data_IF_345117065972
#
_entry.id   IF_345117065972
#
_cell.length_a   1.000
_cell.length_b   1.000
_cell.length_c   1.000
_cell.angle_alpha   90.00
_cell.angle_beta   90.00
_cell.angle_gamma   90.00
#
_symmetry.space_group_name_H-M   'P 1'
#
loop_
_entity.id
_entity.type
_entity.pdbx_description
1 polymer ?
#
# COMPACT_ATOMS: atom_id res chain seq x y z
N UNK A 1 -27.36 -6.23 27.36
CA UNK A 1 -28.35 -5.76 27.95
C UNK A 1 -28.40 -4.57 27.24
N UNK A 2 -29.44 -3.96 26.69
CA UNK A 2 -29.76 -3.22 25.75
C UNK A 2 -29.83 -2.05 26.80
N UNK A 3 -29.45 -0.58 25.85
CA UNK A 3 -29.66 0.36 26.21
C UNK A 3 -30.08 1.18 24.83
N UNK A 4 -31.49 1.64 25.01
CA UNK A 4 -32.06 2.39 24.34
C UNK A 4 -32.74 3.73 24.89
N UNK A 5 -32.57 5.18 23.95
CA UNK A 5 -33.37 6.20 24.36
C UNK A 5 -32.56 7.63 23.91
N UNK A 6 -32.70 8.47 23.18
CA UNK A 6 -32.62 9.62 23.31
C UNK A 6 -32.97 10.40 21.92
N UNK A 7 -34.28 10.81 22.04
CA UNK A 7 -35.58 11.50 21.58
C UNK A 7 -35.04 12.77 21.10
N UNK A 8 -35.43 13.87 20.24
CA UNK A 8 -35.60 15.15 19.89
C UNK A 8 -34.66 15.87 19.15
N UNK A 9 -34.96 17.05 18.53
CA UNK A 9 -35.81 18.30 18.07
C UNK A 9 -35.73 19.24 16.31
N UNK A 10 -36.67 19.15 16.17
CA UNK A 10 -37.03 20.25 14.91
C UNK A 10 -36.82 21.70 15.82
N UNK A 11 -36.81 22.40 15.07
CA UNK A 11 -36.32 23.70 14.77
C UNK A 11 -36.57 24.64 13.38
N UNK A 12 -37.39 25.14 12.71
CA UNK A 12 -37.19 26.01 11.61
C UNK A 12 -37.52 27.74 11.72
N UNK A 13 -37.00 28.33 10.97
CA UNK A 13 -37.22 29.48 11.28
C UNK A 13 -37.19 29.57 9.07
N UNK A 14 -38.83 30.52 9.04
CA UNK A 14 -39.39 30.51 7.52
C UNK A 14 -38.55 32.15 7.60
N UNK A 15 -38.23 32.86 6.11
CA UNK A 15 -37.89 34.20 6.13
C UNK A 15 -38.30 34.34 4.34
N UNK A 16 -39.64 35.02 4.23
CA UNK A 16 -40.28 34.87 2.78
C UNK A 16 -39.43 36.06 2.03
N UNK A 17 -38.53 36.16 0.86
CA UNK A 17 -37.99 36.99 0.31
C UNK A 17 -38.02 36.49 -1.37
N UNK A 18 -39.01 37.35 -2.14
CA UNK A 18 -39.52 37.09 -3.22
C UNK A 18 -38.10 36.79 -4.45
N UNK A 19 -38.45 36.34 -5.66
CA UNK A 19 -38.04 36.65 -7.03
C UNK A 19 -36.71 37.07 -7.22
N UNK A 20 -35.84 35.62 -7.64
CA UNK A 20 -35.24 36.34 -8.72
C UNK A 20 -34.42 34.61 -9.26
N UNK A 21 -34.45 34.57 -10.44
CA UNK A 21 -34.46 33.17 -10.97
C UNK A 21 -33.27 32.33 -11.08
N UNK A 22 -32.88 31.96 -10.12
CA UNK A 22 -31.51 30.67 -9.88
C UNK A 22 -31.62 29.71 -8.80
N UNK A 23 -31.86 28.72 -9.34
CA UNK A 23 -31.67 27.57 -8.07
C UNK A 23 -31.81 26.68 -8.92
N UNK A 24 -30.73 25.83 -9.20
CA UNK A 24 -29.06 24.85 -8.21
C UNK A 24 -30.21 24.64 -7.00
N UNK A 25 -30.87 23.65 -7.50
CA UNK A 25 -30.81 22.27 -6.33
C UNK A 25 -29.14 21.97 -5.37
N UNK A 26 -29.49 22.11 -4.37
CA UNK A 26 -28.57 21.74 -3.88
C UNK A 26 -28.38 20.58 -3.78
N UNK A 27 -28.84 19.69 -4.20
CA UNK A 27 -28.37 18.20 -4.05
C UNK A 27 -27.67 17.81 -3.52
N UNK A 28 -27.84 17.35 -2.17
CA UNK A 28 -26.91 16.36 -1.21
C UNK A 28 -26.26 15.37 -2.29
N UNK A 29 -24.79 15.79 -2.12
CA UNK A 29 -23.91 14.70 -2.57
C UNK A 29 -24.69 13.07 -2.16
N UNK A 30 -25.37 12.55 -3.03
CA UNK A 30 -26.18 11.55 -2.71
C UNK A 30 -25.16 10.51 -2.55
N UNK A 31 -25.22 9.58 -1.39
CA UNK A 31 -24.43 8.75 -1.44
C UNK A 31 -24.63 7.42 -1.77
N UNK A 32 -23.71 6.94 -2.68
CA UNK A 32 -23.32 5.72 -3.37
C UNK A 32 -22.95 4.42 -2.96
N UNK A 33 -23.99 3.08 -2.81
CA UNK A 33 -23.13 2.39 -2.55
C UNK A 33 -22.61 1.29 -3.45
N UNK A 34 -21.67 0.86 -2.87
CA UNK A 34 -21.05 -0.14 -3.75
C UNK A 34 -21.20 -1.53 -3.02
N UNK A 35 -21.09 -2.74 -3.64
CA UNK A 35 -21.73 -3.90 -3.09
C UNK A 35 -20.53 -4.60 -3.99
N UNK A 36 -19.30 -5.32 -2.74
CA UNK A 36 -17.96 -6.00 -3.38
C UNK A 36 -18.35 -7.51 -2.62
N UNK A 37 -17.68 -8.50 -3.06
CA UNK A 37 -17.49 -9.94 -2.65
C UNK A 37 -16.34 -10.02 -1.29
N UNK A 38 -16.46 -11.14 -0.67
CA UNK A 38 -15.59 -11.27 0.25
C UNK A 38 -14.26 -11.89 0.20
N UNK A 39 -13.97 -11.89 -1.26
CA UNK A 39 -12.94 -12.38 -1.75
C UNK A 39 -11.55 -11.01 -1.78
N UNK A 40 -10.84 -11.14 -1.59
CA UNK A 40 -9.44 -10.12 -1.97
C UNK A 40 -9.65 -9.28 -3.23
N UNK A 41 -10.15 -8.10 -3.03
CA UNK A 41 -10.27 -7.48 -4.23
C UNK A 41 -10.40 -7.30 -5.54
N UNK A 42 -11.39 -8.62 -5.40
CA UNK A 42 -11.92 -9.16 -6.93
C UNK A 42 -12.89 -8.11 -7.43
N UNK A 43 -13.68 -6.95 -6.33
CA UNK A 43 -14.70 -6.16 -6.48
C UNK A 43 -13.75 -4.86 -6.83
N UNK A 44 -12.47 -4.53 -7.20
CA UNK A 44 -11.84 -3.34 -6.75
C UNK A 44 -11.99 -2.58 -8.00
N UNK A 45 -12.31 -3.39 -9.48
CA UNK A 45 -12.92 -2.60 -10.71
C UNK A 45 -14.07 -1.93 -10.66
N UNK A 46 -15.07 -2.21 -9.89
CA UNK A 46 -16.69 -1.66 -9.79
C UNK A 46 -16.36 -0.72 -9.25
N UNK A 47 -15.25 -0.43 -7.93
CA UNK A 47 -15.29 0.84 -7.29
C UNK A 47 -14.59 1.60 -7.47
N UNK A 48 -13.63 1.62 -8.36
CA UNK A 48 -12.94 2.33 -9.17
C UNK A 48 -13.56 3.15 -9.95
N UNK A 49 -14.50 2.23 -10.82
CA UNK A 49 -15.61 2.56 -11.93
C UNK A 49 -16.52 3.71 -11.38
N UNK A 50 -17.11 2.88 -10.26
CA UNK A 50 -17.76 4.01 -9.09
C UNK A 50 -17.11 5.44 -9.11
N UNK A 51 -16.36 5.44 -8.39
CA UNK A 51 -15.50 6.96 -8.07
C UNK A 51 -15.61 7.37 -9.42
N UNK A 52 -14.68 7.05 -10.39
CA UNK A 52 -14.38 7.95 -11.66
C UNK A 52 -15.71 7.87 -12.63
N UNK A 53 -17.03 7.44 -12.55
CA UNK A 53 -18.19 7.82 -13.56
C UNK A 53 -19.44 8.22 -12.50
N UNK A 54 -19.74 8.19 -11.50
CA UNK A 54 -20.66 8.74 -10.88
C UNK A 54 -21.00 10.10 -10.47
N UNK A 55 -19.53 10.61 -10.12
CA UNK A 55 -19.61 11.96 -9.88
C UNK A 55 -20.04 11.92 -8.38
N UNK A 56 -20.17 10.98 -7.68
CA UNK A 56 -20.32 11.34 -6.28
C UNK A 56 -19.23 11.50 -5.07
N UNK A 57 -19.47 12.04 -4.20
CA UNK A 57 -18.10 12.40 -3.50
C UNK A 57 -18.04 11.07 -1.63
N UNK A 58 -19.33 10.72 -1.65
CA UNK A 58 -19.20 9.79 -0.40
C UNK A 58 -19.87 8.34 -0.88
N UNK A 59 -19.16 7.39 -0.63
CA UNK A 59 -19.35 5.93 -0.78
C UNK A 59 -19.45 5.38 0.32
N UNK A 60 -20.44 4.22 0.31
CA UNK A 60 -20.45 3.16 1.29
C UNK A 60 -20.28 1.57 0.51
N UNK A 61 -19.38 1.30 1.39
CA UNK A 61 -18.58 -0.28 0.65
C UNK A 61 -19.71 -1.28 1.60
N UNK A 62 -20.20 -2.03 0.83
CA UNK A 62 -20.96 -3.08 1.42
C UNK A 62 -21.09 -4.00 1.23
N UNK A 63 -20.46 -5.08 2.29
CA UNK A 63 -20.48 -6.56 1.94
C UNK A 63 -21.28 -7.31 2.60
N UNK A 64 -22.40 -8.25 2.32
CA UNK A 64 -23.13 -9.28 2.75
C UNK A 64 -22.52 -10.39 3.02
N UNK A 65 -22.64 -10.83 4.89
CA UNK A 65 -22.13 -12.22 4.46
C UNK A 65 -23.16 -13.37 4.53
N UNK A 66 -22.87 -13.72 4.30
CA UNK A 66 -23.49 -15.98 4.22
C UNK A 66 -23.42 -16.28 5.16
N UNK A 67 -23.47 -16.75 5.86
CA UNK A 67 -23.71 -17.52 7.79
C UNK A 67 -23.28 -19.10 6.82
N UNK A 68 -22.44 -19.53 7.39
CA UNK A 68 -22.67 -21.59 7.10
C UNK A 68 -23.67 -22.25 7.35
N UNK A 69 -24.43 -22.46 7.32
CA UNK A 69 -26.01 -22.92 7.72
C UNK A 69 -25.20 -24.72 7.78
N UNK A 70 -24.95 -25.44 9.13
CA UNK A 70 -24.37 -26.08 10.13
C UNK A 70 -25.96 -27.36 9.95
N UNK A 71 -26.02 -28.63 9.62
CA UNK A 71 -26.78 -29.54 10.21
C UNK A 71 -27.03 -29.80 11.07
N UNK A 72 -26.00 -29.85 11.94
CA UNK A 72 -25.67 -31.05 12.71
C UNK A 72 -25.44 -30.19 14.19
N UNK A 73 -26.83 -31.10 14.91
CA UNK A 73 -26.45 -31.01 16.33
C UNK A 73 -25.63 -31.64 17.54
N UNK A 74 -24.81 -31.45 17.74
CA UNK A 74 -23.42 -31.15 18.31
C UNK A 74 -22.79 -30.31 19.34
N UNK A 75 -23.11 -30.21 20.71
CA UNK A 75 -22.40 -28.97 21.66
C UNK A 75 -20.84 -29.17 21.35
N UNK A 76 -20.48 -30.04 21.14
CA UNK A 76 -18.59 -30.31 20.70
C UNK A 76 -18.04 -29.59 19.66
N UNK A 77 -18.91 -28.44 19.12
CA UNK A 77 -18.28 -28.14 17.81
C UNK A 77 -18.66 -26.70 17.38
N UNK A 78 -18.91 -26.16 18.88
CA UNK A 78 -19.23 -24.65 18.63
C UNK A 78 -18.35 -24.24 19.10
N UNK A 79 -17.52 -24.24 19.47
CA UNK A 79 -16.45 -23.25 20.10
C UNK A 79 -15.29 -23.46 18.77
N UNK A 80 -15.06 -24.30 17.90
CA UNK A 80 -14.18 -24.64 16.55
C UNK A 80 -14.97 -23.71 15.71
N UNK A 81 -16.11 -23.45 15.79
CA UNK A 81 -17.46 -22.95 14.59
C UNK A 81 -17.21 -21.63 15.00
N UNK A 82 -17.58 -21.11 15.96
CA UNK A 82 -16.98 -19.29 16.64
C UNK A 82 -15.90 -19.00 15.91
N UNK A 83 -14.40 -19.91 16.84
CA UNK A 83 -13.60 -19.73 15.81
C UNK A 83 -13.13 -19.37 14.19
N UNK A 84 -13.76 -20.70 13.91
CA UNK A 84 -13.60 -20.68 12.06
C UNK A 84 -14.09 -18.91 11.53
N UNK A 85 -15.80 -18.89 12.44
CA UNK A 85 -16.25 -17.43 12.15
C UNK A 85 -15.53 -16.24 12.18
N UNK A 86 -15.52 -16.59 13.39
CA UNK A 86 -14.63 -14.98 14.07
C UNK A 86 -13.26 -14.81 13.03
N UNK A 87 -12.36 -15.44 12.73
CA UNK A 87 -11.17 -15.93 11.53
C UNK A 87 -11.63 -14.92 10.48
N UNK A 88 -12.92 -15.72 10.13
CA UNK A 88 -13.53 -15.07 8.55
C UNK A 88 -14.15 -13.91 8.62
N UNK A 89 -14.75 -13.55 9.69
CA UNK A 89 -15.34 -11.99 9.84
C UNK A 89 -13.66 -11.22 9.90
N UNK A 90 -12.87 -11.07 10.36
CA UNK A 90 -11.71 -10.66 10.63
C UNK A 90 -10.96 -10.30 9.40
N UNK A 91 -10.71 -11.51 8.30
CA UNK A 91 -10.39 -11.63 6.87
C UNK A 91 -11.35 -10.97 6.32
N UNK A 92 -12.58 -10.58 6.38
CA UNK A 92 -13.31 -9.97 5.67
C UNK A 92 -13.24 -8.36 6.07
N UNK A 93 -12.95 -8.33 7.42
CA UNK A 93 -12.80 -7.21 7.77
C UNK A 93 -11.70 -6.13 7.11
N UNK A 94 -10.33 -6.90 7.32
CA UNK A 94 -8.65 -6.31 6.06
C UNK A 94 -9.30 -6.19 5.26
N UNK A 95 -10.49 -6.92 4.88
CA UNK A 95 -10.37 -7.09 2.71
C UNK A 95 -11.57 -5.63 2.54
N UNK A 96 -12.13 -5.00 3.75
CA UNK A 96 -12.86 -4.00 3.38
C UNK A 96 -11.95 -3.06 3.73
N UNK A 97 -11.54 -2.68 4.64
CA UNK A 97 -10.47 -1.69 4.76
C UNK A 97 -9.10 -1.42 3.99
N UNK A 98 -8.94 -2.57 2.76
CA UNK A 98 -8.16 -2.21 1.69
C UNK A 98 -9.30 -1.59 0.40
N UNK A 99 -10.58 -1.65 0.63
CA UNK A 99 -11.27 -0.75 -0.37
C UNK A 99 -11.16 0.31 0.41
N UNK A 100 -11.55 1.09 1.78
CA UNK A 100 -11.24 2.16 2.08
C UNK A 100 -10.05 3.04 2.07
N UNK A 101 -9.43 2.38 1.43
CA UNK A 101 -7.38 2.73 1.87
C UNK A 101 -7.85 3.03 0.21
N UNK A 102 -8.38 2.62 -0.71
CA UNK A 102 -8.28 2.69 -2.41
C UNK A 102 -9.17 4.78 -2.11
N UNK A 103 -10.33 4.16 -1.50
CA UNK A 103 -11.12 6.10 -1.27
C UNK A 103 -10.81 6.80 -1.46
N UNK A 104 -9.61 6.29 -0.05
CA UNK A 104 -8.47 7.80 0.57
C UNK A 104 -7.90 7.98 -0.38
N UNK A 105 -6.96 7.37 -1.28
CA UNK A 105 -5.92 7.72 -1.92
C UNK A 105 -6.61 8.24 -3.59
N UNK A 106 -7.91 8.06 -3.76
CA UNK A 106 -8.97 8.53 -5.06
C UNK A 106 -9.62 9.80 -4.40
N UNK A 107 -8.97 10.10 -3.09
CA UNK A 107 -9.92 11.47 -2.52
C UNK A 107 -11.29 11.58 -1.94
N UNK A 108 -12.02 10.74 -1.91
CA UNK A 108 -13.58 10.33 -2.06
C UNK A 108 -13.47 9.86 -0.15
N UNK A 109 -14.89 10.08 -0.01
CA UNK A 109 -15.31 10.09 1.64
C UNK A 109 -16.07 8.15 1.24
N UNK A 110 -15.43 7.75 2.36
CA UNK A 110 -16.06 5.89 2.13
C UNK A 110 -16.41 5.52 3.28
N UNK A 111 -17.49 5.09 3.87
CA UNK A 111 -17.36 4.07 4.63
C UNK A 111 -17.83 2.18 4.57
N UNK A 112 -17.82 1.53 5.52
CA UNK A 112 -17.91 0.37 5.29
C UNK A 112 -19.13 -0.31 6.24
N UNK A 113 -20.30 -1.04 5.54
CA UNK A 113 -21.46 -1.53 6.06
C UNK A 113 -21.37 -3.12 5.17
N UNK A 114 -21.48 -3.70 6.92
CA UNK A 114 -21.46 -5.40 7.01
C UNK A 114 -22.77 -5.99 7.52
N UNK A 115 -23.12 -6.49 6.55
CA UNK A 115 -24.76 -7.43 6.55
C UNK A 115 -24.43 -8.54 6.59
N UNK A 116 -25.33 -9.22 7.77
CA UNK A 116 -25.30 -10.32 8.26
C UNK A 116 -26.68 -10.82 7.60
N UNK A 117 -26.62 -11.95 6.57
CA UNK A 117 -28.50 -12.40 6.12
C UNK A 117 -28.36 -14.00 5.15
N UNK A 118 -28.93 -14.59 5.31
CA UNK A 118 -29.07 -15.82 4.65
C UNK A 118 -28.85 -16.24 3.13
N UNK A 119 -28.85 -14.93 2.42
CA UNK A 119 -29.00 -14.84 1.20
C UNK A 119 -28.13 -13.68 0.93
N UNK A 120 -27.55 -13.16 -0.01
CA UNK A 120 -26.30 -12.09 -0.44
C UNK A 120 -27.74 -11.24 -0.87
N UNK A 121 -28.26 -11.75 -1.76
CA UNK A 121 -29.38 -10.68 -3.18
C UNK A 121 -30.23 -10.81 -1.81
N UNK A 122 -31.16 -11.21 -1.03
CA UNK A 122 -31.86 -10.63 0.34
C UNK A 122 -31.59 -9.29 1.12
N UNK A 123 -30.05 -9.71 1.27
CA UNK A 123 -29.27 -8.55 2.06
C UNK A 123 -29.65 -7.28 0.93
N UNK A 124 -28.82 -7.48 -0.27
CA UNK A 124 -28.69 -6.34 -0.65
C UNK A 124 -30.40 -5.59 -1.03
N UNK A 125 -31.57 -6.68 -1.77
CA UNK A 125 -32.75 -5.77 -1.37
C UNK A 125 -32.96 -5.58 -0.49
N UNK A 126 -32.96 -6.04 1.22
CA UNK A 126 -33.18 -5.34 2.33
C UNK A 126 -32.54 -3.66 2.28
N UNK A 127 -31.42 -3.75 1.79
CA UNK A 127 -30.74 -2.84 1.91
C UNK A 127 -31.35 -1.41 1.06
N UNK A 128 -32.05 -1.81 -0.46
CA UNK A 128 -32.21 -0.60 -1.04
C UNK A 128 -33.69 0.02 -0.25
N UNK A 129 -34.64 -1.62 -0.27
CA UNK A 129 -36.30 -1.54 0.50
C UNK A 129 -36.01 -0.70 1.75
N UNK A 130 -35.33 -0.96 3.03
CA UNK A 130 -35.62 -0.71 3.85
C UNK A 130 -34.65 0.23 5.06
N UNK A 131 -33.26 0.46 3.89
CA UNK A 131 -32.56 1.59 3.84
C UNK A 131 -32.14 2.77 2.88
N UNK A 132 -33.57 2.37 2.25
CA UNK A 132 -33.79 3.79 0.94
C UNK A 132 -32.39 3.74 0.44
N UNK A 133 -31.46 2.63 -0.18
CA UNK A 133 -30.37 2.99 -1.00
C UNK A 133 -30.81 3.21 -2.17
N UNK A 134 -30.82 4.47 -3.02
CA UNK A 134 -31.05 5.22 -4.29
C UNK A 134 -30.07 4.96 -5.34
N UNK A 135 -28.70 4.38 -5.42
CA UNK A 135 -27.78 4.74 -6.11
C UNK A 135 -26.53 3.31 -5.51
N UNK A 136 -26.83 2.00 -6.05
CA UNK A 136 -26.03 1.26 -6.21
C UNK A 136 -24.96 1.01 -7.29
N UNK A 137 -23.65 0.72 -7.10
CA UNK A 137 -22.65 -0.44 -8.00
C UNK A 137 -22.65 -1.45 -7.90
N UNK A 138 -22.64 -2.33 -8.57
CA UNK A 138 -22.56 -4.19 -8.34
C UNK A 138 -21.85 -4.55 -9.74
N UNK A 139 -21.29 -5.92 -8.89
CA UNK A 139 -21.04 -6.53 -10.43
C UNK A 139 -21.42 -7.49 -11.26
N UNK A 140 -21.68 -7.34 -12.26
CA UNK A 140 -22.24 -8.07 -13.51
C UNK A 140 -22.38 -9.67 -14.05
N UNK A 141 -20.40 -9.73 -13.33
CA UNK A 141 -20.28 -11.27 -13.71
C UNK A 141 -18.71 -11.59 -12.62
N UNK A 142 -18.35 -12.38 -12.17
CA UNK A 142 -16.92 -12.65 -11.94
C UNK A 142 -15.89 -11.92 -13.11
N UNK A 143 -14.89 -11.41 -12.55
CA UNK A 143 -13.95 -11.08 -13.17
C UNK A 143 -13.44 -11.70 -14.22
N UNK A 144 -13.01 -13.07 -14.03
CA UNK A 144 -12.78 -13.86 -14.96
C UNK A 144 -13.28 -14.44 -16.16
N UNK A 145 -14.60 -14.16 -15.84
CA UNK A 145 -15.46 -14.32 -16.94
C UNK A 145 -16.08 -13.08 -18.10
N UNK A 146 -14.96 -12.07 -17.81
CA UNK A 146 -15.17 -11.15 -18.53
C UNK A 146 -14.66 -11.01 -19.90
N UNK A 147 -15.61 -10.83 -21.22
CA UNK A 147 -15.28 -10.72 -22.41
C UNK A 147 -15.81 -9.38 -23.04
N UNK A 148 -14.71 -8.33 -23.51
CA UNK A 148 -14.82 -7.44 -24.27
C UNK A 148 -16.22 -7.35 -25.31
N UNK A 149 -17.19 -8.25 -25.40
CA UNK A 149 -18.41 -8.70 -26.06
C UNK A 149 -19.62 -8.82 -25.33
N UNK A 150 -19.56 -8.69 -24.11
CA UNK A 150 -20.66 -8.99 -22.80
C UNK A 150 -21.02 -7.54 -22.61
N UNK A 151 -22.54 -7.79 -23.07
CA UNK A 151 -23.99 -6.81 -23.10
C UNK A 151 -24.96 -7.64 -22.12
N UNK A 152 -24.53 -8.48 -21.52
CA UNK A 152 -25.98 -8.97 -21.20
C UNK A 152 -25.06 -9.64 -19.47
N UNK A 153 -26.24 -9.94 -18.20
CA UNK A 153 -25.67 -9.92 -17.34
C UNK A 153 -25.15 -11.35 -17.19
N UNK A 154 -24.39 -12.17 -16.37
CA UNK A 154 -23.78 -13.38 -16.04
C UNK A 154 -24.41 -13.91 -14.96
N UNK A 155 -23.45 -13.09 -14.09
CA UNK A 155 -24.17 -13.03 -12.62
C UNK A 155 -25.45 -13.41 -11.98
N UNK A 156 -25.87 -14.46 -11.73
CA UNK A 156 -27.24 -15.04 -10.87
C UNK A 156 -27.60 -13.71 -9.84
N UNK A 157 -27.03 -13.62 -9.03
CA UNK A 157 -26.91 -12.54 -8.37
C UNK A 157 -27.10 -11.30 -8.73
N UNK A 158 -26.77 -11.00 -9.95
CA UNK A 158 -26.99 -9.50 -10.83
C UNK A 158 -28.68 -9.67 -11.63
N UNK A 159 -28.99 -10.27 -12.61
CA UNK A 159 -29.45 -11.05 -12.59
C UNK A 159 -31.01 -10.95 -11.97
N UNK A 160 -30.85 -11.26 -10.86
CA UNK A 160 -31.95 -11.29 -9.74
C UNK A 160 -32.08 -10.15 -9.27
N UNK A 161 -31.16 -9.37 -8.94
CA UNK A 161 -30.83 -8.29 -8.15
C UNK A 161 -31.79 -6.78 -9.07
N UNK A 162 -31.55 -7.02 -10.57
CA UNK A 162 -31.67 -6.53 -11.41
C UNK A 162 -33.28 -6.26 -11.60
N UNK A 163 -34.08 -7.20 -11.82
CA UNK A 163 -35.51 -7.82 -11.84
C UNK A 163 -36.23 -7.36 -10.48
N UNK A 164 -35.20 -7.75 -9.46
CA UNK A 164 -36.36 -7.49 -7.91
C UNK A 164 -35.95 -6.34 -7.22
N UNK A 165 -34.95 -5.65 -7.43
CA UNK A 165 -34.41 -4.10 -6.88
C UNK A 165 -35.90 -3.76 -6.75
N UNK A 166 -36.27 -2.40 -6.03
CA UNK A 166 -37.37 -1.69 -6.30
C UNK A 166 -36.97 -1.02 -7.13
N UNK A 167 -37.57 -0.22 -7.85
CA UNK A 167 -37.43 0.88 -9.17
C UNK A 167 -37.07 2.50 -8.72
N UNK A 168 -37.34 2.64 -7.45
CA UNK A 168 -36.59 3.81 -6.76
C UNK A 168 -35.32 3.61 -6.44
N UNK A 169 -34.80 2.62 -7.00
CA UNK A 169 -32.88 2.17 -6.94
C UNK A 169 -32.40 2.25 -8.12
N UNK A 170 -31.57 3.25 -9.00
CA UNK A 170 -30.32 3.56 -10.12
C UNK A 170 -29.67 2.26 -9.80
N UNK A 171 -29.53 1.47 -10.45
CA UNK A 171 -28.45 0.30 -10.72
C UNK A 171 -27.44 0.29 -11.41
N UNK A 172 -25.68 0.42 -11.36
CA UNK A 172 -25.26 0.02 -12.35
C UNK A 172 -24.38 -1.23 -12.09
N UNK A 173 -24.16 -1.92 -13.21
CA UNK A 173 -23.70 -3.41 -13.58
C UNK A 173 -22.69 -3.17 -14.65
N UNK A 174 -21.34 -3.35 -13.49
CA UNK A 174 -19.94 -2.89 -13.88
C UNK A 174 -18.83 -4.69 -13.92
N UNK A 175 -18.19 -4.69 -15.14
CA UNK A 175 -17.03 -5.64 -14.75
C UNK A 175 -15.83 -5.42 -15.39
N UNK A 176 -14.85 -5.85 -15.11
CA UNK A 176 -13.79 -5.26 -15.31
C UNK A 176 -12.99 -3.74 -15.78
N UNK A 177 -13.76 -3.37 -15.10
CA UNK A 177 -13.77 -1.86 -15.12
C UNK A 177 -14.46 -1.11 -16.31
N UNK A 178 -15.68 -2.14 -16.83
CA UNK A 178 -16.19 -1.40 -17.98
C UNK A 178 -18.00 -1.21 -17.29
N UNK A 179 -18.44 -0.62 -17.62
CA UNK A 179 -20.18 -0.34 -17.67
C UNK A 179 -21.06 -1.60 -18.14
N UNK A 180 -21.42 -2.72 -18.05
CA UNK A 180 -22.10 -3.69 -18.74
C UNK A 180 -23.53 -3.08 -19.09
N UNK A 181 -23.88 -2.78 -17.96
CA UNK A 181 -25.74 -2.09 -18.28
C UNK A 181 -26.02 -1.72 -17.26
N UNK A 182 -27.09 -0.30 -17.40
CA UNK A 182 -27.83 0.03 -15.99
C UNK A 182 -28.89 -0.12 -16.00
N UNK A 183 -29.61 0.08 -14.72
CA UNK A 183 -30.91 0.10 -14.67
C UNK A 183 -31.69 1.40 -13.94
N UNK A 184 -32.15 2.09 -14.72
CA UNK A 184 -32.65 3.76 -14.17
C UNK A 184 -33.89 3.83 -13.06
N UNK A 185 -33.78 4.55 -11.57
CA UNK A 185 -35.02 4.94 -11.31
C UNK A 185 -36.13 5.15 -11.76
N UNK A 186 -37.30 5.09 -11.29
CA UNK A 186 -38.81 5.55 -11.60
C UNK A 186 -38.64 6.35 -11.03
N UNK A 187 -38.50 7.77 -11.09
CA UNK A 187 -39.02 9.38 -10.30
C UNK A 187 -40.12 8.74 -10.45
N UNK A 188 -40.86 9.02 -8.77
CA UNK A 188 -42.03 8.76 -7.83
C UNK A 188 -42.88 9.97 -8.23
N UNK A 189 -42.88 10.98 -9.37
CA UNK A 189 -43.82 12.02 -9.71
C UNK A 189 -44.39 11.79 -10.98
N UNK A 190 -45.25 10.60 -10.48
CA UNK A 190 -46.85 10.77 -10.89
C UNK A 190 -47.38 9.03 -10.65
N UNK A 191 -48.16 9.09 -9.91
CA UNK A 191 -48.78 7.89 -9.29
C UNK A 191 -50.40 8.38 -9.89
N UNK A 192 -50.61 8.68 -11.37
CA UNK A 192 -51.87 8.86 -11.25
C UNK A 192 -51.95 8.35 -13.06
N UNK A 193 -52.58 7.36 -13.88
CA UNK A 193 -53.51 7.27 -15.07
C UNK A 193 -51.84 6.03 -15.85
N UNK A 194 -52.43 4.98 -16.26
CA UNK A 194 -54.00 4.18 -16.36
C UNK A 194 -53.49 2.30 -16.68
N UNK A 195 -54.40 1.82 -16.73
CA UNK A 195 -54.68 0.94 -17.29
C UNK A 195 -55.26 1.12 -18.38
N UNK A 196 -55.05 -0.05 -19.43
CA UNK A 196 -56.09 -0.45 -20.43
C UNK A 196 -55.38 0.42 -22.02
N UNK A 197 -55.04 -0.77 -23.35
CA UNK A 197 -55.05 -0.01 -24.24
C UNK A 197 -55.54 -1.78 -24.97
N UNK A 198 -57.05 -2.11 -25.16
CA UNK A 198 -57.43 -3.12 -25.55
C UNK A 198 -58.93 -2.40 -26.27
N UNK A 199 -58.28 -1.58 -27.49
CA UNK A 199 -59.86 -1.68 -28.39
C UNK A 199 -59.59 -1.56 -29.63
N UNK A 200 -59.96 -2.38 -30.25
CA UNK A 200 -60.21 -3.01 -32.15
C UNK A 200 -61.52 -1.52 -32.40
N UNK A 201 -60.79 -1.22 -33.68
CA UNK A 201 -62.06 -1.55 -34.57
C UNK A 201 -61.70 -0.16 -36.03
N UNK A 202 -61.99 -1.20 -37.04
CA UNK A 202 -62.83 -0.08 -38.30
C UNK A 202 -63.27 -1.47 -39.32
N UNK A 203 -64.99 -1.07 -39.15
CA UNK A 203 -65.56 -1.90 -40.39
C UNK A 203 -66.38 -0.61 -40.87
N UNK A 204 -66.65 -0.71 -41.90
CA UNK A 204 -66.59 0.59 -42.83
C UNK A 204 -68.35 0.07 -43.34
N UNK A 205 -69.47 0.79 -43.04
CA UNK A 205 -70.51 0.91 -43.61
C UNK A 205 -70.94 1.58 -45.06
N UNK A 206 -71.96 0.87 -45.87
CA UNK A 206 -72.60 1.10 -47.10
C UNK A 206 -73.79 0.69 -47.26
N UNK A 207 -74.54 1.70 -46.72
CA UNK A 207 -75.95 2.33 -47.47
C UNK A 207 -77.18 1.03 -47.64
N UNK A 208 -78.51 1.18 -46.98
CA UNK A 208 -79.51 0.70 -47.76
C UNK A 208 -80.19 1.27 -48.41
N UNK A 209 -80.66 0.45 -49.60
CA UNK A 209 -81.76 0.86 -50.11
C UNK A 209 -83.08 -0.17 -51.09
N UNK A 210 -83.74 0.40 -51.71
CA UNK A 210 -85.63 -0.04 -51.07
C UNK A 210 -86.00 -1.19 -51.86
N UNK A 211 -86.90 -2.21 -51.96
CA UNK A 211 -87.78 -2.81 -52.57
C UNK A 211 -87.89 -2.49 -53.59
N UNK A 212 -88.33 -3.42 -55.00
CA UNK A 212 -89.13 -3.88 -55.76
C UNK A 212 -89.32 -4.75 -56.46
N UNK A 213 -90.01 -5.77 -56.31
CA UNK A 213 -90.37 -6.83 -57.79
C UNK A 213 -91.97 -7.01 -57.77
N UNK A 214 -92.97 -6.95 -59.37
CA UNK A 214 -92.40 -7.97 -60.01
C UNK A 214 -92.12 -7.72 -61.36
N UNK A 215 -91.24 -8.38 -62.52
CA UNK A 215 -92.11 -8.30 -63.66
C UNK A 215 -91.12 -9.66 -64.57
N UNK A 216 -92.38 -10.66 -64.41
CA UNK A 216 -91.61 -11.64 -65.27
C UNK A 216 -90.58 -12.26 -66.31
N UNK A 217 -89.68 -11.68 -66.72
CA UNK A 217 -89.32 -11.66 -68.50
C UNK A 217 -88.24 -13.01 -68.50
N UNK A 218 -88.42 -13.72 -69.75
CA UNK A 218 -88.09 -15.03 -69.78
C UNK A 218 -86.32 -14.58 -69.90
N UNK A 219 -86.13 -15.95 -68.78
CA UNK A 219 -84.46 -16.04 -68.05
C UNK A 219 -84.36 -16.38 -69.69
N UNK A 220 -82.90 -15.23 -70.41
CA UNK A 220 -81.91 -15.20 -71.62
C UNK A 220 -81.18 -16.45 -70.68
N UNK A 221 -81.12 -17.42 -70.90
CA UNK A 221 -80.21 -18.52 -70.42
C UNK A 221 -78.31 -18.50 -70.97
N UNK A 222 -78.62 -17.41 -71.83
CA UNK A 222 -77.22 -16.96 -72.53
C UNK A 222 -76.62 -16.29 -71.33
N UNK A 223 -77.19 -15.32 -70.35
CA UNK A 223 -76.85 -13.95 -69.82
C UNK A 223 -76.47 -14.96 -68.32
N UNK A 224 -77.54 -15.65 -67.80
CA UNK A 224 -76.34 -16.58 -66.47
C UNK A 224 -75.35 -17.22 -67.53
N UNK A 225 -75.41 -17.96 -68.07
CA UNK A 225 -74.42 -18.84 -68.67
C UNK A 225 -72.75 -17.63 -68.33
N UNK A 226 -72.94 -16.45 -69.40
CA UNK A 226 -72.39 -15.14 -69.50
C UNK A 226 -71.47 -15.01 -68.08
N UNK A 227 -72.46 -14.89 -66.84
CA UNK A 227 -72.51 -14.68 -65.61
C UNK A 227 -71.15 -15.84 -64.96
N UNK A 228 -71.94 -16.93 -64.50
CA UNK A 228 -71.36 -18.11 -64.15
C UNK A 228 -70.13 -18.18 -65.09
N UNK A 229 -69.36 -18.11 -66.09
CA UNK A 229 -68.25 -17.95 -66.85
C UNK A 229 -67.35 -16.90 -66.58
N UNK A 230 -68.11 -15.65 -66.24
CA UNK A 230 -66.84 -14.91 -65.46
C UNK A 230 -66.38 -14.91 -64.20
N UNK A 231 -67.67 -15.70 -63.57
CA UNK A 231 -67.10 -15.76 -61.88
C UNK A 231 -66.78 -16.98 -62.01
N UNK A 232 -66.33 -18.46 -62.93
CA UNK A 232 -65.23 -18.94 -62.64
C UNK A 232 -63.92 -18.88 -63.16
N UNK A 233 -64.09 -17.77 -64.17
CA UNK A 233 -63.26 -16.93 -64.48
C UNK A 233 -62.07 -16.45 -63.11
N UNK A 234 -63.14 -15.53 -62.58
CA UNK A 234 -62.57 -14.74 -61.45
C UNK A 234 -62.05 -15.85 -60.25
N UNK A 235 -62.48 -16.52 -60.21
CA UNK A 235 -62.33 -18.18 -59.15
C UNK A 235 -60.94 -18.45 -59.29
N UNK A 236 -61.13 -18.78 -60.71
CA UNK A 236 -59.38 -19.28 -61.63
C UNK A 236 -58.21 -17.84 -61.08
N UNK A 237 -58.35 -17.04 -61.32
CA UNK A 237 -57.44 -15.86 -61.11
C UNK A 237 -57.25 -16.04 -59.96
N UNK A 238 -58.00 -16.00 -58.64
CA UNK A 238 -58.22 -16.00 -57.37
C UNK A 238 -56.69 -17.12 -56.84
N UNK A 239 -57.54 -18.50 -57.31
CA UNK A 239 -56.42 -19.68 -56.99
C UNK A 239 -55.46 -19.42 -57.52
N UNK A 240 -55.30 -18.91 -58.41
CA UNK A 240 -53.20 -18.78 -59.41
C UNK A 240 -53.10 -17.84 -58.39
N UNK A 241 -53.75 -16.67 -57.67
CA UNK A 241 -52.60 -15.80 -57.01
C UNK A 241 -52.37 -16.38 -55.89
N UNK A 242 -53.49 -17.33 -54.74
CA UNK A 242 -53.70 -17.85 -53.84
C UNK A 242 -52.16 -19.04 -54.11
N UNK A 243 -51.85 -19.42 -55.07
CA UNK A 243 -50.92 -20.29 -55.59
C UNK A 243 -49.39 -19.79 -55.35
N UNK A 244 -49.10 -18.22 -56.31
CA UNK A 244 -48.30 -17.93 -56.36
C UNK A 244 -47.90 -17.27 -54.81
N UNK A 245 -48.73 -16.93 -54.01
CA UNK A 245 -47.90 -16.24 -52.52
C UNK A 245 -47.64 -17.46 -51.94
N UNK A 246 -48.35 -19.27 -52.16
CA UNK A 246 -47.92 -20.32 -51.42
C UNK A 246 -46.31 -20.46 -51.91
N UNK A 247 -46.19 -20.49 -53.13
CA UNK A 247 -45.29 -20.23 -54.13
C UNK A 247 -43.67 -19.57 -53.21
N UNK A 248 -44.08 -18.22 -53.25
CA UNK A 248 -42.94 -17.01 -52.78
C UNK A 248 -42.82 -17.59 -51.17
N UNK A 249 -44.29 -17.90 -50.49
CA UNK A 249 -43.80 -18.20 -48.81
C UNK A 249 -42.84 -19.41 -49.17
N UNK A 250 -43.41 -20.76 -49.95
CA UNK A 250 -42.18 -21.74 -50.01
C UNK A 250 -41.09 -21.55 -50.00
N UNK A 251 -40.75 -20.41 -51.08
CA UNK A 251 -39.34 -20.51 -51.16
C UNK A 251 -38.40 -19.60 -50.30
N UNK A 252 -39.28 -18.16 -49.36
CA UNK A 252 -38.58 -17.71 -48.24
C UNK A 252 -38.15 -18.41 -47.16
N UNK A 253 -39.62 -19.77 -46.87
CA UNK A 253 -39.31 -21.05 -46.44
C UNK A 253 -37.83 -21.72 -46.42
N UNK A 254 -37.69 -22.08 -47.54
CA UNK A 254 -36.13 -22.75 -48.39
C UNK A 254 -35.19 -21.86 -48.01
N UNK A 255 -35.24 -20.47 -47.90
CA UNK A 255 -34.22 -19.63 -47.84
C UNK A 255 -33.89 -19.45 -46.45
N UNK A 256 -34.96 -19.97 -45.35
CA UNK A 256 -34.30 -19.39 -43.63
C UNK A 256 -34.15 -20.74 -43.39
N UNK A 257 -34.70 -21.87 -44.06
CA UNK A 257 -33.43 -23.07 -43.89
C UNK A 257 -32.38 -23.19 -44.25
N UNK A 258 -32.02 -22.60 -45.16
CA UNK A 258 -30.86 -22.42 -45.74
C UNK A 258 -29.99 -21.18 -45.14
N UNK A 259 -30.13 -20.21 -44.41
CA UNK A 259 -29.73 -19.11 -43.48
C UNK A 259 -29.48 -20.08 -42.27
N UNK A 260 -30.49 -20.86 -41.12
CA UNK A 260 -30.41 -21.77 -40.04
C UNK A 260 -29.46 -22.81 -40.29
N UNK A 261 -29.28 -24.02 -41.65
CA UNK A 261 -27.96 -24.75 -41.50
C UNK A 261 -26.84 -23.62 -41.59
N UNK A 262 -26.67 -22.92 -42.38
CA UNK A 262 -25.42 -21.86 -42.23
C UNK A 262 -25.10 -21.30 -40.60
N UNK A 263 -26.22 -20.76 -40.51
CA UNK A 263 -25.64 -20.32 -38.75
C UNK A 263 -25.33 -21.60 -37.94
N UNK A 264 -25.94 -22.45 -38.02
CA UNK A 264 -25.34 -23.91 -37.49
C UNK A 264 -24.10 -24.39 -37.54
N UNK A 265 -23.79 -24.61 -38.47
CA UNK A 265 -22.24 -24.83 -39.47
C UNK A 265 -21.35 -23.42 -39.06
N UNK A 266 -21.78 -22.61 -38.42
CA UNK A 266 -20.77 -21.37 -38.50
C UNK A 266 -20.36 -21.62 -36.64
N UNK A 267 -21.59 -21.88 -35.94
CA UNK A 267 -21.74 -21.92 -34.06
C UNK A 267 -20.77 -23.10 -34.18
N UNK A 268 -21.16 -24.40 -34.92
CA UNK A 268 -19.87 -25.29 -34.70
C UNK A 268 -18.68 -25.39 -35.29
N UNK A 269 -18.24 -24.80 -35.60
CA UNK A 269 -17.11 -24.31 -35.83
C UNK A 269 -16.26 -23.26 -34.66
N UNK A 270 -17.15 -22.49 -34.15
CA UNK A 270 -16.97 -21.47 -33.39
C UNK A 270 -16.69 -22.73 -32.27
N UNK A 271 -17.49 -23.18 -31.50
CA UNK A 271 -17.29 -24.02 -30.26
C UNK A 271 -16.34 -25.21 -30.36
N UNK A 272 -15.56 -25.51 -31.81
CA UNK A 272 -14.20 -26.23 -31.84
C UNK A 272 -13.49 -25.65 -31.49
N UNK A 273 -13.31 -23.61 -32.37
CA UNK A 273 -12.31 -22.72 -31.91
C UNK A 273 -12.06 -22.43 -30.41
N UNK A 274 -13.33 -22.60 -29.70
CA UNK A 274 -13.56 -22.50 -28.27
C UNK A 274 -12.67 -23.60 -27.60
N UNK A 275 -12.91 -24.77 -28.09
CA UNK A 275 -12.55 -25.83 -27.27
C UNK A 275 -10.52 -25.54 -27.29
N UNK A 276 -10.72 -25.90 -28.45
CA UNK A 276 -8.95 -25.06 -29.09
C UNK A 276 -8.33 -24.49 -28.09
N UNK A 277 -8.97 -23.03 -28.24
CA UNK A 277 -8.39 -22.28 -27.32
C UNK A 277 -8.40 -21.93 -25.64
N UNK A 278 -9.40 -22.92 -25.21
CA UNK A 278 -9.33 -23.29 -24.16
C UNK A 278 -8.27 -24.31 -23.08
N UNK A 279 -7.79 -25.58 -24.15
CA UNK A 279 -6.48 -26.11 -24.37
C UNK A 279 -5.41 -25.91 -24.31
N UNK A 280 -5.18 -24.98 -25.64
CA UNK A 280 -4.19 -23.41 -25.30
C UNK A 280 -4.07 -22.86 -23.98
N UNK A 281 -5.09 -22.77 -23.07
CA UNK A 281 -4.71 -21.84 -22.56
C UNK A 281 -4.61 -22.30 -21.49
N UNK A 282 -5.17 -23.28 -21.13
CA UNK A 282 -5.33 -24.22 -20.03
C UNK A 282 -3.05 -25.26 -19.87
N UNK A 283 -3.11 -25.26 -20.82
CA UNK A 283 -1.49 -25.47 -21.50
C UNK A 283 -0.68 -23.92 -20.96
N UNK A 284 -1.02 -23.30 -21.09
CA UNK A 284 -0.29 -21.79 -20.59
C UNK A 284 -0.35 -21.69 -19.43
N UNK A 285 -1.26 -21.74 -18.78
CA UNK A 285 -1.36 -21.97 -17.36
C UNK A 285 -0.41 -22.60 -16.75
N UNK A 286 0.08 -23.66 -16.81
CA UNK A 286 0.69 -25.18 -16.40
C UNK A 286 1.81 -24.42 -16.79
N UNK A 287 2.23 -24.33 -17.55
CA UNK A 287 3.61 -23.51 -18.16
C UNK A 287 3.69 -22.31 -16.65
N UNK A 288 3.18 -21.43 -17.30
CA UNK A 288 3.17 -20.00 -15.79
C UNK A 288 3.47 -20.03 -14.61
N UNK A 289 2.30 -21.50 -14.44
CA UNK A 289 2.52 -22.19 -12.85
C UNK A 289 4.28 -22.22 -12.46
N UNK A 290 4.27 -23.22 -13.42
CA UNK A 290 6.16 -24.20 -13.45
C UNK A 290 7.26 -22.94 -13.07
N UNK A 291 7.03 -21.84 -13.97
CA UNK A 291 7.80 -20.80 -13.99
C UNK A 291 8.10 -19.53 -13.02
N UNK A 292 6.42 -19.57 -12.14
CA UNK A 292 6.50 -18.96 -10.86
C UNK A 292 6.81 -19.72 -9.72
N UNK A 293 6.63 -21.18 -9.63
CA UNK A 293 6.85 -22.28 -8.29
C UNK A 293 8.91 -21.78 -8.57
N UNK A 294 9.53 -22.00 -9.45
CA UNK A 294 10.66 -21.81 -9.76
C UNK A 294 11.28 -20.10 -9.38
N UNK A 295 10.64 -19.33 -9.83
CA UNK A 295 10.53 -18.04 -9.65
C UNK A 295 10.78 -18.05 -7.77
N UNK A 296 9.83 -18.28 -7.14
CA UNK A 296 10.09 -18.38 -5.87
C UNK A 296 10.50 -19.02 -4.84
N UNK A 297 11.07 -20.53 -5.62
CA UNK A 297 12.71 -21.12 -5.47
C UNK A 297 14.08 -20.34 -5.49
N UNK A 298 14.09 -19.87 -6.31
CA UNK A 298 15.48 -18.84 -6.51
C UNK A 298 15.15 -17.50 -5.79
N UNK A 299 13.91 -17.00 -5.40
CA UNK A 299 13.79 -16.01 -4.29
C UNK A 299 14.24 -16.25 -3.20
N UNK A 300 13.30 -17.62 -2.74
CA UNK A 300 13.78 -18.26 -1.11
C UNK A 300 15.38 -18.40 -1.17
N UNK A 301 16.59 -18.79 -1.88
CA UNK A 301 17.41 -19.00 -2.18
C UNK A 301 18.17 -17.89 -1.88
N UNK A 302 17.96 -16.90 -2.38
CA UNK A 302 18.81 -15.58 -2.60
C UNK A 302 18.42 -14.87 -1.05
N UNK A 303 17.24 -15.07 -0.56
CA UNK A 303 16.66 -14.29 0.72
C UNK A 303 17.59 -15.32 1.72
N UNK A 304 18.24 -16.26 1.42
CA UNK A 304 18.58 -17.17 2.72
C UNK A 304 20.06 -16.69 2.94
N UNK A 305 20.73 -16.10 1.63
CA UNK A 305 21.97 -15.78 1.31
C UNK A 305 22.06 -14.62 2.03
N UNK A 306 21.31 -13.44 1.71
CA UNK A 306 20.93 -12.25 2.41
C UNK A 306 20.36 -11.91 3.97
N UNK A 307 19.99 -12.99 4.77
CA UNK A 307 19.63 -13.15 5.88
C UNK A 307 21.28 -13.84 6.35
N UNK A 308 22.12 -14.57 5.99
CA UNK A 308 23.09 -14.57 6.27
C UNK A 308 24.31 -13.52 6.49
N UNK A 309 24.70 -12.95 5.21
CA UNK A 309 25.48 -11.92 5.23
C UNK A 309 24.94 -10.63 6.39
N UNK A 310 23.80 -10.29 6.27
CA UNK A 310 22.99 -9.72 7.46
C UNK A 310 23.22 -10.01 8.81
N UNK A 311 23.42 -11.24 9.30
CA UNK A 311 23.74 -12.19 10.46
C UNK A 311 25.36 -11.57 10.49
N UNK A 312 25.87 -11.86 9.62
CA UNK A 312 27.28 -11.57 9.45
C UNK A 312 27.83 -10.16 10.03
N UNK A 313 27.49 -9.08 9.40
CA UNK A 313 27.45 -7.80 9.59
C UNK A 313 27.26 -7.11 10.54
N UNK A 314 25.85 -8.00 11.33
CA UNK A 314 25.39 -7.28 12.57
C UNK A 314 26.48 -8.12 13.81
N UNK A 315 27.27 -8.95 13.20
CA UNK A 315 27.90 -9.70 14.48
C UNK A 315 29.41 -9.20 14.18
N UNK A 316 29.93 -8.38 12.81
CA UNK A 316 30.76 -7.38 12.72
C UNK A 316 30.59 -6.30 13.40
N UNK A 317 29.67 -5.91 13.13
CA UNK A 317 29.68 -4.26 13.63
C UNK A 317 29.31 -4.19 14.59
N UNK A 318 29.06 -5.14 15.65
CA UNK A 318 28.87 -5.23 17.13
C UNK A 318 30.67 -5.58 17.80
N UNK A 319 31.59 -6.45 16.91
CA UNK A 319 33.03 -6.48 17.68
C UNK A 319 33.49 -5.56 17.07
N UNK A 320 33.30 -4.54 16.23
CA UNK A 320 33.82 -2.94 15.76
C UNK A 320 33.40 -2.06 17.14
N UNK A 321 32.26 -2.26 17.87
CA UNK A 321 31.59 -1.42 18.67
C UNK A 321 32.34 -1.43 19.89
N UNK A 322 32.59 -2.50 20.66
CA UNK A 322 33.52 -3.33 21.19
C UNK A 322 34.91 -2.79 21.59
N UNK A 323 35.51 -3.19 20.09
CA UNK A 323 37.11 -2.86 19.93
C UNK A 323 37.23 -1.06 20.18
N UNK A 324 36.13 -0.29 19.93
CA UNK A 324 36.44 0.91 20.03
C UNK A 324 36.51 1.74 21.36
N UNK A 325 35.76 0.89 21.82
CA UNK A 325 34.81 1.25 23.66
C UNK A 325 36.48 0.53 24.26
N UNK A 326 37.06 -0.54 23.97
CA UNK A 326 38.57 -0.97 24.61
C UNK A 326 39.41 -0.01 24.47
N UNK A 327 39.58 0.68 23.07
CA UNK A 327 40.51 1.71 22.80
C UNK A 327 40.19 3.13 23.12
N UNK A 328 39.05 3.63 23.71
CA UNK A 328 38.95 4.68 24.72
C UNK A 328 38.91 4.90 26.04
N UNK A 329 38.80 3.70 26.47
CA UNK A 329 39.47 2.83 27.88
C UNK A 329 41.04 3.28 28.00
N UNK A 330 41.82 2.13 26.80
CA UNK A 330 43.08 2.47 27.01
C UNK A 330 43.53 3.59 26.63
N UNK A 331 43.26 4.44 26.21
CA UNK A 331 43.54 6.04 26.15
C UNK A 331 43.34 6.69 27.38
N UNK A 332 42.03 6.46 28.13
CA UNK A 332 42.06 6.94 29.62
C UNK A 332 43.14 6.68 30.14
N UNK A 333 43.52 5.19 30.44
CA UNK A 333 44.29 4.64 31.16
C UNK A 333 46.04 5.36 30.53
N UNK A 334 46.12 5.34 29.38
CA UNK A 334 47.47 6.02 28.84
C UNK A 334 47.56 7.38 29.60
N UNK A 335 47.02 8.15 29.15
CA UNK A 335 46.53 9.68 29.97
C UNK A 335 46.82 9.76 31.38
N UNK A 336 46.36 8.84 32.08
CA UNK A 336 46.85 8.97 33.66
C UNK A 336 48.03 8.19 33.62
N UNK A 337 48.26 7.41 32.93
CA UNK A 337 49.77 6.73 33.25
C UNK A 337 50.72 7.50 33.03
N UNK A 338 50.70 8.14 31.71
CA UNK A 338 51.13 9.93 31.26
C UNK A 338 51.25 10.92 32.58
N UNK A 339 50.38 10.98 33.30
CA UNK A 339 50.47 12.33 34.32
C UNK A 339 51.06 11.61 35.75
N UNK A 340 50.98 10.41 36.08
CA UNK A 340 51.76 9.91 36.91
C UNK A 340 52.60 10.16 36.92
N UNK A 341 53.67 9.89 35.57
CA UNK A 341 54.78 9.94 35.44
C UNK A 341 55.66 10.97 35.27
N UNK A 342 54.99 11.77 34.63
CA UNK A 342 55.17 13.29 34.72
C UNK A 342 55.28 13.75 36.30
N UNK A 343 54.46 13.29 37.50
CA UNK A 343 54.46 13.95 38.58
C UNK A 343 55.63 13.00 39.34
N UNK A 344 55.80 11.78 38.84
CA UNK A 344 57.13 10.85 39.25
C UNK A 344 58.50 11.46 38.91
N UNK A 345 58.64 12.23 37.41
CA UNK A 345 59.93 12.56 36.98
C UNK A 345 59.65 14.11 37.41
N UNK A 346 58.69 14.78 37.72
CA UNK A 346 58.79 15.85 38.93
C UNK A 346 59.09 15.76 40.42
N UNK A 347 58.70 15.08 41.35
CA UNK A 347 59.47 14.44 42.14
C UNK A 347 61.19 13.44 42.00
N UNK A 348 61.17 12.99 41.50
CA UNK A 348 62.95 12.61 41.27
C UNK A 348 63.75 13.73 40.38
N UNK A 349 62.99 14.54 39.89
CA UNK A 349 63.96 15.79 39.92
C UNK A 349 64.47 16.70 41.02
N UNK A 350 62.99 16.57 41.89
CA UNK A 350 63.09 17.46 43.11
C UNK A 350 63.76 16.84 44.26
N UNK A 351 64.45 16.03 44.47
CA UNK A 351 64.96 14.53 45.31
C UNK A 351 66.34 14.61 44.81
N UNK A 352 67.22 15.05 43.31
CA UNK A 352 68.25 14.81 42.94
C UNK A 352 68.91 16.15 42.97
N UNK A 353 68.25 17.10 43.49
CA UNK A 353 69.08 18.76 43.38
C UNK A 353 70.44 18.81 44.74
N UNK A 354 69.44 18.46 45.48
CA UNK A 354 70.17 18.28 47.11
C UNK A 354 71.46 17.49 47.88
N UNK A 355 71.75 16.45 46.62
CA UNK A 355 73.25 15.73 46.57
C UNK A 355 74.16 16.23 45.74
N UNK A 356 73.96 17.21 44.81
CA UNK A 356 75.34 17.59 44.63
C UNK A 356 76.13 18.64 45.03
N UNK A 357 77.15 18.62 45.31
CA UNK A 357 78.28 19.67 46.13
C UNK A 357 77.84 21.24 45.18
N UNK A 358 78.20 22.04 45.53
CA UNK A 358 77.87 23.08 45.19
C UNK A 358 79.29 23.31 44.87
N UNK A 359 78.86 24.12 43.75
CA UNK A 359 80.37 24.13 42.64
C UNK A 359 82.00 24.81 43.22
N UNK A 360 81.19 25.45 43.83
CA UNK A 360 82.41 26.47 44.61
C UNK A 360 83.43 25.70 45.62
N UNK A 361 82.81 24.36 46.10
CA UNK A 361 83.05 23.38 46.82
C UNK A 361 84.55 22.68 45.84
N UNK A 362 84.01 22.87 44.83
CA UNK A 362 84.93 21.73 43.83
C UNK A 362 85.97 22.79 43.49
N UNK A 363 87.36 22.00 43.96
CA UNK A 363 88.56 22.34 43.05
C UNK A 363 89.19 22.41 41.83
N UNK A 364 89.06 23.55 41.31
CA UNK A 364 89.36 23.80 39.90
C UNK A 364 90.54 22.35 39.06
N UNK A 365 91.36 22.22 40.18
CA UNK A 365 92.62 21.53 39.54
C UNK A 365 92.36 20.02 39.75
N UNK A 366 91.55 19.53 40.55
CA UNK A 366 91.20 18.48 41.25
C UNK A 366 89.63 17.66 40.57
N UNK A 367 89.14 18.64 40.31
CA UNK A 367 87.52 18.52 40.08
C UNK A 367 87.12 17.78 40.59
N UNK A 368 87.66 17.31 42.20
CA UNK A 368 86.88 16.94 43.56
C UNK A 368 86.64 18.48 44.52
N UNK A 369 85.67 17.79 45.78
CA UNK A 369 85.37 18.39 46.68
C UNK A 369 86.70 18.67 47.47
N UNK A 370 87.16 20.39 47.89
CA UNK A 370 88.13 20.72 48.56
C UNK A 370 88.02 20.16 50.12
N UNK A 371 89.10 19.45 50.40
CA UNK A 371 89.47 18.95 51.58
C UNK A 371 90.37 20.17 52.80
N UNK A 372 91.18 20.81 52.03
CA UNK A 372 92.27 21.52 52.34
C UNK A 372 92.34 23.14 51.17
N UNK A 373 91.26 23.85 51.40
CA UNK A 373 90.82 24.97 50.49
C UNK A 373 92.00 26.40 50.90
N UNK A 374 92.58 26.62 49.66
CA UNK A 374 93.79 27.68 50.09
C UNK A 374 93.24 28.47 48.71
N UNK A 375 93.56 29.81 48.85
CA UNK A 375 93.47 31.18 48.05
C UNK A 375 94.38 31.38 47.47
N UNK A 376 94.79 31.73 46.13
CA UNK A 376 96.05 32.15 45.38
C UNK A 376 95.50 33.60 45.30
N UNK A 377 96.54 34.31 44.67
CA UNK A 377 96.80 35.73 44.12
C UNK A 377 95.81 36.22 43.50
N UNK A 378 95.50 35.02 42.66
CA UNK A 378 93.87 35.74 41.59
C UNK A 378 92.74 36.05 42.43
N UNK A 379 92.59 35.05 43.45
CA UNK A 379 91.47 35.14 44.25
C UNK A 379 91.00 33.52 44.13
N UNK A 380 90.94 33.05 43.56
CA UNK A 380 90.51 31.57 43.44
C UNK A 380 91.11 30.95 44.19
N UNK A 381 90.05 29.49 44.74
CA UNK A 381 90.59 28.35 45.96
C UNK A 381 90.72 27.52 45.45
N UNK A 382 91.78 26.56 46.09
CA UNK A 382 92.07 25.12 45.20
C UNK A 382 92.03 24.65 46.33
N UNK A 383 92.20 23.19 46.06
CA UNK A 383 92.69 22.05 46.61
C UNK A 383 93.99 22.61 47.84
N UNK A 384 94.94 22.76 48.58
CA UNK A 384 96.11 23.31 48.86
C UNK A 384 97.47 22.05 48.66
N UNK A 385 97.00 20.43 48.39
CA UNK A 385 98.16 19.91 48.29
C UNK A 385 98.54 20.49 46.32
N UNK A 386 97.04 20.25 45.38
CA UNK A 386 97.00 20.35 44.66
C UNK A 386 97.88 21.91 43.34
N UNK A 387 97.65 23.04 44.59
CA UNK A 387 97.99 24.28 43.79
C UNK A 387 99.34 24.38 44.54
N UNK A 388 100.27 24.03 45.85
CA UNK A 388 101.53 24.11 46.06
C UNK A 388 102.14 23.39 45.18
N UNK A 389 101.65 21.83 44.68
CA UNK A 389 102.29 20.90 43.83
C UNK A 389 102.47 21.38 42.41
N UNK A 390 101.18 22.56 42.31
CA UNK A 390 101.59 23.10 40.31
C UNK A 390 102.54 24.34 40.40
N UNK A 391 103.04 25.23 41.47
CA UNK A 391 104.06 26.07 42.15
C UNK A 391 105.31 25.39 42.06
N UNK A 392 105.48 24.33 43.28
CA UNK A 392 106.74 22.89 42.58
C UNK A 392 107.40 22.73 41.53
N UNK A 393 106.51 22.46 40.80
CA UNK A 393 106.34 22.51 39.48
C UNK A 393 106.89 23.59 38.12
N UNK A 394 106.96 24.59 38.59
CA UNK A 394 107.38 25.86 37.99
C UNK A 394 106.46 26.11 37.24
N UNK A 395 104.95 26.82 37.75
CA UNK A 395 103.94 27.00 36.81
C UNK A 395 103.97 28.35 37.68
N UNK A 396 103.83 29.42 37.22
CA UNK A 396 103.66 31.23 37.73
C UNK A 396 102.06 31.68 37.30
N UNK A 397 101.33 30.57 36.74
CA UNK A 397 100.19 31.41 36.56
C UNK A 397 98.83 30.79 37.11
N UNK A 398 97.93 31.20 37.18
CA UNK A 398 96.51 30.67 37.44
C UNK A 398 95.99 29.48 36.36
N UNK A 399 95.91 28.43 37.75
CA UNK A 399 95.25 26.91 36.94
C UNK A 399 93.43 27.56 36.38
N UNK A 400 92.97 28.01 37.00
CA UNK A 400 91.25 28.59 36.59
C UNK A 400 91.25 29.89 34.98
N UNK A 401 92.23 30.23 35.26
CA UNK A 401 92.29 31.51 34.11
C UNK A 401 93.65 31.49 33.50
N UNK A 402 94.45 30.91 33.20
CA UNK A 402 95.87 30.73 32.52
C UNK A 402 96.83 31.98 33.05
N UNK A 403 96.01 32.59 33.57
CA UNK A 403 97.06 34.26 33.94
C UNK A 403 98.15 34.14 34.80
N UNK A 404 99.76 35.14 34.58
CA UNK A 404 100.39 35.18 35.22
C UNK A 404 100.04 35.74 36.82
N UNK A 405 100.51 34.83 37.72
CA UNK A 405 99.59 35.28 39.27
C UNK A 405 101.26 36.38 39.43
N UNK A 406 100.44 37.67 40.60
CA UNK A 406 101.31 38.54 41.55
C UNK A 406 102.53 37.75 41.87
N UNK A 407 101.77 36.71 42.49
CA UNK A 407 102.63 36.30 43.59
C UNK A 407 102.55 34.69 44.02
N UNK A 408 103.19 34.18 44.52
CA UNK A 408 102.81 31.95 44.71
C UNK A 408 102.35 32.22 46.40
N UNK A 409 102.36 32.87 46.91
CA UNK A 409 102.02 32.74 48.39
C UNK A 409 100.71 32.62 48.69
N UNK A 410 100.27 31.04 49.35
CA UNK A 410 98.79 30.67 49.33
C UNK A 410 98.16 30.88 50.77
N UNK A 411 96.81 31.59 50.81
CA UNK A 411 96.75 31.58 52.24
C UNK A 411 95.22 30.95 52.65
N UNK A 412 95.43 30.04 53.42
CA UNK A 412 94.26 29.29 53.73
C UNK A 412 92.94 29.35 54.04
N UNK A 413 91.91 29.29 53.27
CA UNK A 413 90.19 29.40 53.33
C UNK A 413 89.76 28.95 54.12
N UNK A 414 90.04 28.55 55.80
CA UNK A 414 89.57 28.31 56.27
C UNK A 414 87.70 28.38 56.96
N UNK A 415 87.42 29.23 56.10
CA UNK A 415 85.40 29.53 56.04
C UNK A 415 84.84 28.59 55.08
N UNK A 416 85.66 28.35 54.12
CA UNK A 416 84.93 27.47 53.15
C UNK A 416 85.22 26.17 53.29
N UNK A 417 86.47 26.28 54.34
CA UNK A 417 86.73 24.07 54.75
C UNK A 417 85.96 24.18 55.70
N UNK A 418 85.13 25.04 56.48
CA UNK A 418 84.58 25.00 57.90
C UNK A 418 83.03 24.67 57.01
N UNK A 419 82.74 25.40 55.51
CA UNK A 419 81.48 25.21 55.30
C UNK A 419 81.39 24.08 54.27
N UNK A 420 82.30 23.74 53.92
CA UNK A 420 82.54 22.17 53.05
C UNK A 420 82.40 21.17 54.33
N UNK A 421 82.96 21.22 55.19
CA UNK A 421 82.72 20.39 56.21
C UNK A 421 81.56 20.18 56.87
N UNK A 422 80.67 21.29 57.28
CA UNK A 422 79.61 21.16 57.38
C UNK A 422 78.44 20.54 56.48
N UNK A 423 78.93 20.75 55.23
CA UNK A 423 77.48 20.38 53.79
C UNK A 423 78.01 18.81 54.07
N UNK A 424 79.10 18.34 53.91
CA UNK A 424 79.39 16.76 54.08
C UNK A 424 78.79 15.99 55.24
N UNK A 425 78.36 16.60 56.62
CA UNK A 425 78.06 16.47 57.88
C UNK A 425 76.48 16.63 57.56
N UNK A 426 76.00 17.51 56.78
CA UNK A 426 74.81 17.52 56.34
C UNK A 426 73.94 16.66 55.59
N UNK A 427 74.98 16.36 54.34
CA UNK A 427 74.55 14.98 53.78
C UNK A 427 74.78 13.41 54.33
N UNK A 428 75.58 12.97 55.42
CA UNK A 428 76.05 12.12 55.55
C UNK A 428 74.71 11.41 57.05
N UNK A 429 73.68 12.60 57.06
CA UNK A 429 72.49 11.73 58.33
C UNK A 429 71.60 11.63 56.94
#
# INVERSE_FOLDING_TARGET
MVKIVGSLRFCGNEIAGSMEFSKRETLMDEKIYVAVTGKDLESKSSLVWAIQNTGGKDFCIVYVHQPIQFSVTGTMFHDKKLRLYTKGKEKIQKNLDKYLNICRKMQVNAEKLYIEMDSVEEGILQLISQRGVRKLVMGAAAERHYSMRMRDLQSKKAIYISREAPDTCHIWFTCNGYLICSREARSGDNLYLECASSSSLSQTDITRNTQSVPSLSIVNYDDRIKEAVTEAENLKREVRFEAFKREEAENSAIDAIKKAKQSESVYLEELKQGNETEKALSKAKEELEKMRIESDTRIGESNMVIRKLQCNYSLSMKALIRLREEQEELKIELREVSKLKSKREEEETSFSKDREPPEYFICPITQDIMEDPHVAADGFTYEGDSISGWFERGHETSPMTNKRLPHTSLVPNLALRSAIQEWLQASSS
#
